data_IF_807617773730
#
_entry.id   IF_807617773730
#
_cell.length_a   1.000
_cell.length_b   1.000
_cell.length_c   1.000
_cell.angle_alpha   90.00
_cell.angle_beta   90.00
_cell.angle_gamma   90.00
#
_symmetry.space_group_name_H-M   'P 1'
#
loop_
_entity.id
_entity.type
_entity.pdbx_description
1 polymer ?
#
# COMPACT_ATOMS: atom_id res chain seq x y z
N UNK A 1 -13.37 -14.96 48.51
CA UNK A 1 -11.93 -14.51 48.08
C UNK A 1 -11.66 -15.58 47.13
N UNK A 2 -12.06 -16.99 47.13
CA UNK A 2 -12.10 -18.21 46.09
C UNK A 2 -12.25 -17.65 45.34
N UNK A 3 -13.37 -17.23 44.72
CA UNK A 3 -13.85 -16.89 43.12
C UNK A 3 -13.06 -15.95 42.27
N UNK A 4 -12.45 -14.98 43.26
CA UNK A 4 -11.46 -14.02 42.24
C UNK A 4 -10.47 -15.11 41.58
N UNK A 5 -9.63 -15.79 42.91
CA UNK A 5 -8.48 -16.24 42.37
C UNK A 5 -8.74 -17.35 40.91
N UNK A 6 -10.07 -18.13 40.57
CA UNK A 6 -10.08 -18.63 39.75
C UNK A 6 -10.73 -17.72 38.50
N UNK A 7 -10.75 -16.74 38.59
CA UNK A 7 -11.41 -15.80 37.43
C UNK A 7 -9.94 -15.16 36.69
N UNK A 8 -8.95 -14.47 37.80
CA UNK A 8 -7.37 -14.06 37.53
C UNK A 8 -6.71 -15.36 36.70
N UNK A 9 -7.09 -16.47 37.22
CA UNK A 9 -6.20 -17.48 36.50
C UNK A 9 -6.70 -17.64 35.13
N UNK A 10 -8.26 -17.86 34.93
CA UNK A 10 -8.66 -17.98 33.65
C UNK A 10 -8.72 -16.98 32.69
N UNK A 11 -8.71 -15.57 32.66
CA UNK A 11 -8.47 -14.35 32.58
C UNK A 11 -6.81 -14.60 31.84
N UNK A 12 -5.53 -14.90 32.76
CA UNK A 12 -4.20 -14.83 32.78
C UNK A 12 -4.37 -16.19 31.26
N UNK A 13 -4.60 -17.40 31.31
CA UNK A 13 -4.68 -18.53 30.32
C UNK A 13 -5.20 -18.23 29.03
N UNK A 14 -6.24 -17.30 29.06
CA UNK A 14 -6.85 -16.91 27.52
C UNK A 14 -5.92 -15.72 26.91
N UNK A 15 -5.13 -14.97 28.14
CA UNK A 15 -4.22 -13.68 27.39
C UNK A 15 -3.02 -14.75 27.11
N UNK A 16 -2.89 -15.50 27.60
CA UNK A 16 -1.27 -16.52 27.06
C UNK A 16 -1.63 -17.37 25.87
N UNK A 17 -2.96 -17.91 25.56
CA UNK A 17 -3.40 -18.86 24.38
C UNK A 17 -3.57 -17.93 23.23
N UNK A 18 -4.25 -16.51 23.45
CA UNK A 18 -4.45 -15.81 22.17
C UNK A 18 -3.15 -15.13 21.46
N UNK A 19 -2.15 -15.26 22.01
CA UNK A 19 -0.96 -14.66 21.29
C UNK A 19 -1.22 -12.96 21.03
N UNK A 20 -1.84 -12.44 21.36
CA UNK A 20 -2.18 -10.77 20.69
C UNK A 20 -1.89 -9.69 22.27
N UNK A 21 -0.58 -9.10 22.08
CA UNK A 21 -0.22 -8.19 23.08
C UNK A 21 -1.05 -7.39 23.31
N UNK A 22 -2.52 -7.02 22.67
CA UNK A 22 -3.49 -6.20 22.87
C UNK A 22 -4.37 -6.83 23.96
N UNK A 23 -4.93 -8.04 23.42
CA UNK A 23 -5.68 -9.23 24.29
C UNK A 23 -5.23 -8.78 26.12
N UNK A 24 -3.89 -9.13 25.94
CA UNK A 24 -2.60 -9.61 27.55
C UNK A 24 -2.92 -7.93 27.54
N UNK A 25 -2.97 -6.72 27.38
CA UNK A 25 -3.38 -5.72 27.88
C UNK A 25 -4.42 -5.25 28.55
N UNK A 26 -5.12 -5.86 27.70
CA UNK A 26 -6.59 -5.80 28.38
C UNK A 26 -7.10 -6.33 29.50
N UNK A 27 -6.16 -7.37 28.82
CA UNK A 27 -6.45 -8.44 30.31
C UNK A 27 -5.99 -7.50 31.61
N UNK A 28 -4.68 -7.61 31.90
CA UNK A 28 -4.01 -6.88 32.84
C UNK A 28 -4.84 -5.72 33.16
N UNK A 29 -5.04 -4.68 32.36
CA UNK A 29 -6.50 -3.76 33.01
C UNK A 29 -7.37 -4.16 33.54
N UNK A 30 -7.38 -4.71 33.01
CA UNK A 30 -9.43 -5.65 33.71
C UNK A 30 -8.89 -6.34 35.30
N UNK A 31 -7.83 -6.96 35.40
CA UNK A 31 -7.44 -7.74 36.42
C UNK A 31 -6.68 -6.28 37.79
N UNK A 32 -6.30 -5.74 37.46
CA UNK A 32 -6.01 -4.50 38.25
C UNK A 32 -7.51 -3.72 38.47
N UNK A 33 -8.12 -3.43 37.49
CA UNK A 33 -9.56 -2.59 38.13
C UNK A 33 -9.71 -3.64 38.79
N UNK A 34 -10.11 -5.04 39.00
CA UNK A 34 -10.70 -5.71 39.60
C UNK A 34 -10.35 -5.79 41.14
N UNK A 35 -8.94 -5.47 41.26
CA UNK A 35 -8.22 -5.29 42.44
C UNK A 35 -8.26 -4.33 43.33
N UNK A 36 -8.18 -3.08 42.17
CA UNK A 36 -8.92 -1.83 43.32
C UNK A 36 -10.14 -1.49 42.94
N UNK A 37 -11.20 -2.38 43.27
CA UNK A 37 -12.59 -2.05 43.24
C UNK A 37 -12.77 -1.07 42.53
N UNK A 38 -12.55 -1.04 41.56
CA UNK A 38 -12.66 -0.10 40.42
C UNK A 38 -14.33 -0.65 39.99
N UNK A 39 -15.21 0.61 39.69
CA UNK A 39 -16.38 0.33 38.41
C UNK A 39 -15.88 -0.09 37.46
N UNK A 40 -15.96 -1.50 37.33
CA UNK A 40 -15.61 -2.58 35.77
C UNK A 40 -16.92 -1.87 35.08
N UNK A 41 -17.90 -1.44 35.16
CA UNK A 41 -18.89 -0.27 33.75
C UNK A 41 -18.19 0.49 33.07
N UNK A 42 -17.22 1.50 33.65
CA UNK A 42 -16.45 2.34 33.62
C UNK A 42 -15.02 2.33 32.93
N UNK A 43 -14.28 1.22 33.28
CA UNK A 43 -13.08 1.07 32.89
C UNK A 43 -13.96 0.37 31.47
N UNK A 44 -14.95 -0.43 31.06
CA UNK A 44 -14.93 -1.24 30.41
C UNK A 44 -15.52 0.22 29.35
N UNK A 45 -16.21 0.43 29.70
CA UNK A 45 -16.10 1.55 28.58
C UNK A 45 -15.28 2.60 28.17
N UNK A 46 -14.27 2.99 29.13
CA UNK A 46 -13.54 3.48 28.37
C UNK A 46 -12.49 3.06 27.39
N UNK A 47 -12.44 1.77 27.53
CA UNK A 47 -11.62 0.67 26.68
C UNK A 47 -12.45 0.45 25.71
N UNK A 48 -13.66 0.53 25.42
CA UNK A 48 -13.69 0.49 24.39
C UNK A 48 -13.81 1.07 23.47
N UNK A 49 -14.21 3.21 23.76
CA UNK A 49 -13.68 4.06 23.54
C UNK A 49 -12.32 4.03 23.20
N UNK A 50 -11.54 3.61 24.09
CA UNK A 50 -10.06 3.64 23.35
C UNK A 50 -9.68 2.36 22.05
N UNK A 51 -10.21 1.46 22.08
CA UNK A 51 -10.24 0.20 21.18
C UNK A 51 -11.06 0.97 19.72
N UNK A 52 -12.22 1.76 19.96
CA UNK A 52 -12.83 2.48 18.57
C UNK A 52 -11.63 3.70 17.78
N UNK A 53 -11.65 4.43 18.90
CA UNK A 53 -9.99 5.09 18.72
C UNK A 53 -9.00 4.77 17.90
N UNK A 54 -8.42 3.84 18.83
CA UNK A 54 -6.95 2.60 17.80
C UNK A 54 -7.63 2.29 16.55
N UNK A 55 -8.61 1.70 16.43
CA UNK A 55 -9.28 0.70 15.26
C UNK A 55 -9.47 2.47 14.29
N UNK A 56 -10.40 2.95 14.57
CA UNK A 56 -10.33 4.60 13.64
C UNK A 56 -8.76 4.50 13.22
N UNK A 57 -7.77 5.30 14.03
CA UNK A 57 -6.23 5.17 13.54
C UNK A 57 -5.71 4.21 12.58
N UNK A 58 -5.93 3.39 12.60
CA UNK A 58 -5.79 2.18 11.87
C UNK A 58 -6.34 1.84 10.87
N UNK A 59 -7.79 2.21 10.80
CA UNK A 59 -8.17 2.46 9.45
C UNK A 59 -7.99 3.98 8.04
N UNK A 60 -7.85 4.85 9.14
CA UNK A 60 -7.25 6.41 8.71
C UNK A 60 -5.97 6.11 8.36
N UNK A 61 -4.96 5.18 8.94
CA UNK A 61 -3.77 5.02 8.07
C UNK A 61 -3.48 4.16 6.81
N UNK A 62 -4.18 2.83 7.20
CA UNK A 62 -4.61 2.40 5.59
C UNK A 62 -5.28 2.79 4.96
N UNK A 63 -6.07 3.63 4.73
CA UNK A 63 -6.92 4.44 3.38
C UNK A 63 -5.26 5.65 2.84
N UNK A 64 -4.97 6.28 4.13
CA UNK A 64 -3.82 7.40 3.41
C UNK A 64 -2.94 6.53 3.08
N UNK A 65 -2.59 5.45 3.41
CA UNK A 65 -1.14 4.51 2.56
C UNK A 65 -1.70 4.05 0.72
N UNK A 66 -3.10 3.62 0.94
CA UNK A 66 -3.61 3.44 -0.03
C UNK A 66 -3.95 4.22 -1.09
N UNK A 67 -4.32 5.43 -0.98
CA UNK A 67 -4.58 6.67 -1.86
C UNK A 67 -2.49 7.27 -2.02
N UNK A 68 -1.89 7.02 -1.19
CA UNK A 68 -0.72 7.33 -1.80
C UNK A 68 0.09 5.96 -2.53
N UNK A 69 0.23 5.10 -2.19
CA UNK A 69 0.41 4.00 -3.20
C UNK A 69 -0.40 3.49 -4.68
N UNK A 70 -1.69 4.38 -4.58
CA UNK A 70 -2.40 4.03 -5.74
C UNK A 70 -1.89 5.20 -6.47
N UNK A 71 -1.53 6.80 -5.88
CA UNK A 71 -0.81 7.88 -6.89
C UNK A 71 0.59 8.02 -7.51
N UNK A 72 1.00 6.98 -6.20
CA UNK A 72 2.34 6.66 -6.69
C UNK A 72 2.34 5.57 -7.78
N UNK A 73 1.48 4.23 -7.96
CA UNK A 73 1.44 3.77 -8.88
C UNK A 73 0.82 4.69 -10.36
N UNK A 74 -0.28 5.21 -10.24
CA UNK A 74 -0.50 6.33 -11.48
C UNK A 74 0.69 7.32 -11.94
N UNK A 75 1.64 7.63 -10.95
CA UNK A 75 2.47 8.64 -11.72
C UNK A 75 3.52 7.97 -12.34
N UNK A 76 4.25 7.16 -11.97
CA UNK A 76 4.87 5.72 -12.51
C UNK A 76 4.74 4.97 -13.58
N UNK A 77 3.38 4.60 -13.66
CA UNK A 77 2.77 3.70 -14.61
C UNK A 77 2.12 3.97 -16.04
N UNK A 78 1.47 5.63 -15.74
CA UNK A 78 0.63 6.10 -16.72
C UNK A 78 1.38 7.76 -16.70
N UNK A 79 1.70 8.32 -15.75
CA UNK A 79 1.80 9.53 -16.31
C UNK A 79 3.82 9.86 -16.57
N UNK A 80 4.38 8.78 -16.08
CA UNK A 80 6.09 8.99 -16.46
C UNK A 80 5.97 8.25 -18.24
N UNK A 81 5.17 7.20 -18.71
CA UNK A 81 5.70 6.82 -20.36
C UNK A 81 4.59 7.74 -21.01
N UNK A 82 3.87 8.70 -20.48
CA UNK A 82 2.93 9.40 -21.17
C UNK A 82 4.09 10.74 -21.61
N UNK A 83 4.61 11.31 -20.54
CA UNK A 83 5.19 12.41 -20.65
C UNK A 83 6.21 11.90 -21.54
N UNK A 84 7.20 11.09 -21.50
CA UNK A 84 8.50 10.35 -22.17
C UNK A 84 7.68 10.09 -23.33
N UNK A 85 6.73 9.35 -23.61
CA UNK A 85 6.01 9.43 -25.40
C UNK A 85 5.72 10.73 -25.94
N UNK A 86 5.03 11.49 -25.68
CA UNK A 86 5.09 12.87 -26.03
C UNK A 86 6.34 13.36 -26.25
N UNK A 87 7.21 13.23 -25.35
CA UNK A 87 8.55 14.30 -25.21
C UNK A 87 9.02 13.84 -26.44
N UNK A 88 9.20 12.58 -26.40
CA UNK A 88 10.34 11.64 -27.53
C UNK A 88 9.49 11.79 -29.06
N UNK A 89 8.32 11.89 -28.80
CA UNK A 89 7.38 12.28 -30.17
C UNK A 89 7.84 13.23 -30.90
N UNK A 90 7.85 14.62 -30.07
CA UNK A 90 8.18 15.90 -30.28
C UNK A 90 9.90 15.68 -30.96
N UNK A 91 10.79 15.61 -30.14
CA UNK A 91 11.85 15.84 -30.74
C UNK A 91 12.21 14.17 -31.61
N UNK A 92 11.22 13.75 -31.90
CA UNK A 92 11.47 12.42 -33.07
C UNK A 92 11.61 13.15 -34.48
N UNK A 93 10.69 14.44 -34.52
CA UNK A 93 10.96 15.24 -35.72
C UNK A 93 12.26 16.02 -36.27
N UNK A 94 12.99 16.03 -35.17
CA UNK A 94 14.53 17.08 -35.11
C UNK A 94 15.49 16.08 -35.02
N UNK A 95 15.27 14.05 -35.02
CA UNK A 95 16.35 13.59 -35.28
C UNK A 95 16.13 12.93 -36.26
N UNK A 96 17.22 12.11 -36.64
CA UNK A 96 17.26 10.85 -38.15
C UNK A 96 16.61 9.58 -37.58
N UNK A 97 15.78 9.13 -38.30
CA UNK A 97 15.27 7.67 -37.91
C UNK A 97 15.86 6.66 -37.34
N UNK A 98 17.18 6.63 -38.22
CA UNK A 98 18.19 5.56 -37.16
C UNK A 98 18.29 5.36 -36.08
N UNK A 99 18.39 6.24 -35.39
CA UNK A 99 18.66 6.21 -33.88
C UNK A 99 17.36 5.74 -33.12
N UNK A 100 16.09 6.07 -33.54
CA UNK A 100 14.84 5.69 -33.06
C UNK A 100 14.54 3.79 -32.61
N UNK A 101 15.27 3.09 -33.34
CA UNK A 101 15.39 1.93 -32.95
C UNK A 101 16.38 1.46 -31.66
N UNK A 102 17.41 2.00 -31.69
CA UNK A 102 18.18 2.24 -30.50
C UNK A 102 17.34 2.75 -29.08
N UNK A 103 17.02 3.74 -28.97
CA UNK A 103 16.28 4.83 -28.39
C UNK A 103 15.11 4.04 -27.48
N UNK A 104 13.95 3.56 -28.34
CA UNK A 104 13.17 2.67 -28.17
C UNK A 104 13.34 1.36 -27.47
N UNK A 105 14.40 0.48 -28.03
CA UNK A 105 15.13 -0.60 -27.25
C UNK A 105 15.43 -0.45 -25.70
N UNK A 106 15.82 0.60 -25.39
CA UNK A 106 16.18 1.15 -24.10
C UNK A 106 15.36 1.53 -23.40
N UNK A 107 14.78 2.60 -24.01
CA UNK A 107 12.94 2.88 -23.18
C UNK A 107 11.83 2.13 -22.21
N UNK A 108 11.81 1.24 -23.53
CA UNK A 108 10.72 0.19 -23.02
C UNK A 108 11.30 -0.80 -21.84
N UNK A 109 12.19 -0.60 -21.98
CA UNK A 109 12.75 -1.77 -20.95
C UNK A 109 12.18 -0.94 -19.39
N UNK A 110 13.16 0.14 -19.67
CA UNK A 110 13.79 0.91 -18.62
C UNK A 110 12.01 1.06 -18.20
N UNK A 111 11.20 1.99 -18.50
CA UNK A 111 9.56 1.78 -18.45
C UNK A 111 9.05 0.53 -17.51
N UNK A 112 9.44 -0.66 -18.80
CA UNK A 112 8.96 -1.45 -17.72
C UNK A 112 9.51 -1.61 -16.25
N UNK A 113 10.97 -1.71 -16.36
CA UNK A 113 11.31 -1.71 -15.20
C UNK A 113 10.86 -0.95 -14.05
N UNK A 114 10.66 0.30 -14.03
CA UNK A 114 10.37 0.98 -12.98
C UNK A 114 8.98 1.11 -13.12
N UNK A 115 8.18 1.03 -13.66
CA UNK A 115 6.84 0.11 -13.44
C UNK A 115 6.67 -0.83 -12.44
N UNK A 116 7.57 -1.96 -12.89
CA UNK A 116 7.97 -3.17 -11.53
C UNK A 116 7.89 -2.61 -10.64
N UNK A 117 9.15 -1.84 -10.18
CA UNK A 117 9.52 -1.06 -9.17
C UNK A 117 8.55 -0.55 -8.08
N UNK A 118 7.64 0.30 -8.80
CA UNK A 118 6.63 1.05 -8.39
C UNK A 118 5.66 0.24 -8.10
N UNK A 119 4.97 -0.81 -8.46
CA UNK A 119 4.38 -1.92 -8.08
C UNK A 119 4.79 -2.73 -6.38
N UNK A 120 6.04 -2.91 -6.47
CA UNK A 120 6.85 -3.86 -5.77
C UNK A 120 6.59 -3.10 -4.15
N UNK A 121 7.06 -1.43 -4.24
CA UNK A 121 6.94 -0.92 -3.28
C UNK A 121 5.67 -0.33 -3.14
N UNK A 122 4.78 -0.25 -3.63
CA UNK A 122 3.27 0.18 -3.33
C UNK A 122 2.73 -0.90 -2.62
N UNK A 123 3.31 -2.60 -3.06
CA UNK A 123 2.87 -3.93 -2.59
C UNK A 123 2.96 -3.92 -1.36
N UNK A 124 4.41 -3.08 -0.73
CA UNK A 124 5.01 -3.50 0.50
C UNK A 124 4.35 -2.08 1.23
N UNK A 125 4.43 -0.76 0.92
CA UNK A 125 3.50 -0.14 1.64
C UNK A 125 1.72 -0.01 2.15
N UNK A 126 1.74 -1.49 1.42
CA UNK A 126 0.16 -1.69 1.75
C UNK A 126 0.37 -3.04 2.62
N UNK A 127 1.12 -3.93 2.74
CA UNK A 127 1.78 -4.75 3.19
C UNK A 127 1.06 -6.60 2.61
N UNK A 128 0.73 -6.32 1.01
CA UNK A 128 0.15 -7.05 -0.07
C UNK A 128 1.09 -7.49 -0.59
N UNK A 129 2.57 -7.68 -0.32
CA UNK A 129 3.40 -7.76 -1.25
C UNK A 129 2.91 -8.99 -2.47
N UNK A 130 2.47 -10.29 -2.03
CA UNK A 130 2.24 -11.19 -3.03
C UNK A 130 1.01 -10.84 -3.74
N UNK A 131 0.35 -10.09 -3.69
CA UNK A 131 -0.76 -9.83 -4.71
C UNK A 131 -0.32 -8.93 -5.13
N UNK A 132 0.65 -7.99 -4.94
CA UNK A 132 1.50 -6.97 -5.95
C UNK A 132 1.99 -7.50 -6.72
N UNK A 133 3.01 -8.36 -7.07
CA UNK A 133 3.91 -9.26 -7.55
C UNK A 133 2.44 -10.07 -8.60
N UNK A 134 1.51 -10.38 -8.13
CA UNK A 134 1.03 -10.86 -9.47
C UNK A 134 0.43 -9.46 -10.74
N UNK A 135 0.51 -8.34 -9.56
CA UNK A 135 0.34 -6.94 -10.77
C UNK A 135 1.53 -6.67 -11.48
N UNK A 136 2.66 -7.04 -11.81
CA UNK A 136 3.71 -6.77 -12.28
C UNK A 136 3.69 -6.44 -13.51
N UNK A 137 3.06 -8.10 -14.45
CA UNK A 137 3.26 -8.37 -15.52
C UNK A 137 2.29 -7.43 -15.91
N UNK A 138 0.46 -6.86 -15.54
CA UNK A 138 -0.21 -6.40 -16.06
C UNK A 138 0.64 -4.31 -16.25
N UNK A 139 0.88 -4.07 -14.93
CA UNK A 139 1.11 -2.53 -14.78
C UNK A 139 2.81 -2.12 -15.46
N UNK A 140 3.45 -3.35 -16.09
CA UNK A 140 4.64 -2.99 -16.82
C UNK A 140 4.03 -3.35 -18.21
N UNK A 141 3.31 -4.08 -18.79
CA UNK A 141 2.79 -4.23 -20.47
C UNK A 141 2.01 -2.77 -20.44
N UNK A 142 1.36 -2.32 -19.78
CA UNK A 142 0.45 -0.84 -20.05
C UNK A 142 1.30 0.12 -19.73
N UNK A 143 2.24 0.35 -19.16
CA UNK A 143 3.54 1.19 -19.23
C UNK A 143 4.07 1.33 -20.42
N UNK A 144 4.68 0.04 -20.98
CA UNK A 144 5.41 -0.02 -21.98
C UNK A 144 4.48 0.58 -23.66
N UNK A 145 2.75 -0.23 -23.77
CA UNK A 145 1.95 -0.16 -24.38
C UNK A 145 1.37 1.22 -24.55
N UNK A 146 1.67 2.10 -23.27
CA UNK A 146 1.13 3.48 -23.57
C UNK A 146 1.92 4.42 -23.88
N UNK A 147 2.90 4.28 -23.85
CA UNK A 147 4.84 4.84 -24.49
C UNK A 147 4.70 4.48 -25.72
N UNK A 148 4.58 3.35 -26.36
CA UNK A 148 4.51 2.89 -27.78
C UNK A 148 2.97 3.72 -28.40
N UNK A 149 1.96 3.43 -27.57
CA UNK A 149 0.20 4.37 -28.31
C UNK A 149 0.53 5.84 -28.37
N UNK A 150 1.23 6.25 -27.41
CA UNK A 150 1.76 7.43 -27.45
C UNK A 150 2.20 8.22 -28.66
N UNK A 151 3.56 7.74 -28.64
CA UNK A 151 4.46 8.01 -29.29
C UNK A 151 3.88 7.60 -31.02
N UNK A 152 3.58 6.51 -31.47
CA UNK A 152 2.96 6.24 -32.97
C UNK A 152 1.15 7.26 -32.97
N UNK A 153 0.46 7.58 -31.84
CA UNK A 153 -0.16 8.36 -32.27
C UNK A 153 0.36 10.37 -32.88
N UNK A 154 1.13 10.74 -31.76
CA UNK A 154 1.81 11.63 -32.28
C UNK A 154 2.60 11.69 -33.82
N UNK A 155 3.21 10.89 -34.09
CA UNK A 155 4.09 10.59 -35.00
C UNK A 155 2.95 10.98 -36.50
N UNK A 156 2.02 9.71 -36.50
CA UNK A 156 0.75 9.91 -37.06
C UNK A 156 -0.12 10.75 -37.47
N UNK A 157 0.12 12.17 -36.39
CA UNK A 157 -0.82 13.13 -36.59
C UNK A 157 -0.17 14.09 -37.56
N UNK A 158 0.93 13.71 -37.54
CA UNK A 158 1.69 14.70 -38.44
C UNK A 158 1.73 16.07 -37.89
N UNK A 159 2.02 15.86 -36.41
CA UNK A 159 2.29 16.93 -35.07
C UNK A 159 3.80 17.22 -34.87
N UNK A 160 4.48 16.07 -35.74
CA UNK A 160 5.86 16.29 -35.19
C UNK A 160 6.93 16.71 -36.85
#
# INVERSE_FOLDING_TARGET
RSRSTSFDAALAEYAISSRSTLIQRVVNLLSTAIEQDAPIGEVTNSMSVEYDRLNKLINTRETEMSAQSMLLLLLMCLLLPGIMGFMFAIFGSFTPGAYWGHIHGVMIPYLMASAAVSVVISGRMLGRTKQALWGIPFWATLSGLLYITLFSAIQGSGLA
#
